data_IF_557066237544
#
_entry.id   IF_557066237544
#
_cell.length_a   1.000
_cell.length_b   1.000
_cell.length_c   1.000
_cell.angle_alpha   90.00
_cell.angle_beta   90.00
_cell.angle_gamma   90.00
#
_symmetry.space_group_name_H-M   'P 1'
#
loop_
_entity.id
_entity.type
_entity.pdbx_description
1 polymer ?
#
# COMPACT_ATOMS: atom_id res chain seq x y z
N UNK A 1 -16.20 4.11 -46.28
CA UNK A 1 -16.77 4.55 -45.30
C UNK A 1 -17.51 5.89 -44.65
N UNK A 2 -18.37 5.85 -44.54
CA UNK A 2 -19.00 7.29 -44.42
C UNK A 2 -17.97 8.13 -43.24
N UNK A 3 -18.37 9.31 -43.70
CA UNK A 3 -16.98 10.19 -42.38
C UNK A 3 -17.84 10.07 -41.17
N UNK A 4 -19.48 9.59 -40.87
CA UNK A 4 -19.98 9.47 -39.79
C UNK A 4 -19.39 8.40 -38.76
N UNK A 5 -19.80 7.55 -39.63
CA UNK A 5 -18.99 5.87 -39.25
C UNK A 5 -17.16 6.05 -38.77
N UNK A 6 -16.61 6.66 -39.03
CA UNK A 6 -15.41 6.90 -38.53
C UNK A 6 -15.16 7.97 -37.55
N UNK A 7 -15.73 9.04 -37.53
CA UNK A 7 -16.50 9.73 -35.95
C UNK A 7 -16.63 8.93 -35.12
N UNK A 8 -17.13 8.47 -35.41
CA UNK A 8 -18.61 7.54 -34.23
C UNK A 8 -17.34 6.43 -33.80
N UNK A 9 -16.47 6.00 -34.56
CA UNK A 9 -15.49 4.68 -34.56
C UNK A 9 -14.40 5.43 -33.43
N UNK A 10 -14.11 6.51 -33.50
CA UNK A 10 -12.82 7.35 -32.79
C UNK A 10 -13.08 7.57 -31.22
N UNK A 11 -14.25 8.55 -31.12
CA UNK A 11 -15.39 8.78 -30.13
C UNK A 11 -15.55 7.35 -29.37
N UNK A 12 -16.16 6.41 -29.76
CA UNK A 12 -15.86 5.07 -29.11
C UNK A 12 -14.62 4.16 -28.60
N UNK A 13 -13.80 4.13 -29.43
CA UNK A 13 -12.07 4.14 -29.07
C UNK A 13 -11.78 5.15 -28.20
N UNK A 14 -11.59 6.13 -27.57
CA UNK A 14 -11.15 7.26 -26.88
C UNK A 14 -12.31 6.90 -25.37
N UNK A 15 -13.42 6.56 -25.67
CA UNK A 15 -14.21 6.56 -24.78
C UNK A 15 -14.06 5.20 -23.98
N UNK A 16 -13.74 4.46 -24.49
CA UNK A 16 -13.55 3.03 -23.95
C UNK A 16 -11.92 3.12 -23.55
N UNK A 17 -11.27 4.02 -23.88
CA UNK A 17 -10.03 3.59 -23.39
C UNK A 17 -9.34 4.70 -22.37
N UNK A 18 -10.41 5.38 -22.45
CA UNK A 18 -10.81 6.60 -20.68
C UNK A 18 -11.41 5.42 -19.75
N UNK A 19 -12.25 4.90 -19.96
CA UNK A 19 -12.98 3.79 -18.96
C UNK A 19 -12.05 2.82 -18.70
N UNK A 20 -11.87 2.23 -19.84
CA UNK A 20 -10.90 1.22 -19.45
C UNK A 20 -9.57 1.24 -18.58
N UNK A 21 -9.21 2.39 -18.95
CA UNK A 21 -7.72 3.02 -18.10
C UNK A 21 -8.30 3.58 -16.52
N UNK A 22 -9.43 4.26 -16.49
CA UNK A 22 -9.54 4.63 -15.25
C UNK A 22 -10.21 3.62 -14.61
N UNK A 23 -10.99 2.56 -14.76
CA UNK A 23 -11.40 1.50 -13.81
C UNK A 23 -10.04 0.50 -13.50
N UNK A 24 -8.95 0.34 -14.57
CA UNK A 24 -7.98 -0.10 -14.12
C UNK A 24 -7.29 0.51 -12.92
N UNK A 25 -6.65 1.73 -13.19
CA UNK A 25 -6.41 2.39 -12.07
C UNK A 25 -6.90 2.73 -10.60
N UNK A 26 -8.20 3.00 -10.95
CA UNK A 26 -9.01 2.35 -9.74
C UNK A 26 -9.44 1.14 -8.94
N UNK A 27 -8.95 0.30 -9.58
CA UNK A 27 -9.39 -1.09 -9.06
C UNK A 27 -7.84 -1.47 -8.43
N UNK A 28 -6.77 -1.29 -8.59
CA UNK A 28 -5.65 -1.10 -8.27
C UNK A 28 -5.22 -0.19 -7.06
N UNK A 29 -5.51 0.95 -7.20
CA UNK A 29 -6.22 2.13 -6.31
C UNK A 29 -6.45 1.63 -5.03
N UNK A 30 -7.72 0.59 -5.03
CA UNK A 30 -8.73 0.16 -4.36
C UNK A 30 -7.96 -0.90 -3.51
N UNK A 31 -7.23 -1.48 -4.30
CA UNK A 31 -6.85 -2.82 -3.44
C UNK A 31 -5.36 -2.49 -2.98
N UNK A 32 -4.52 -1.85 -3.16
CA UNK A 32 -3.67 -1.12 -2.55
C UNK A 32 -3.87 -0.19 -1.39
N UNK A 33 -5.15 -0.04 -0.99
CA UNK A 33 -6.09 0.92 -0.30
C UNK A 33 -6.21 -0.13 1.56
N UNK A 34 -6.99 -1.19 0.54
CA UNK A 34 -7.56 -2.41 1.22
C UNK A 34 -6.56 -3.12 1.79
N UNK A 35 -4.72 -3.72 1.16
CA UNK A 35 -3.93 -4.45 1.65
C UNK A 35 -2.98 -3.13 2.65
N UNK A 36 -3.33 -1.99 2.17
CA UNK A 36 -2.28 -0.95 3.72
C UNK A 36 -3.13 -1.09 4.94
N UNK A 37 -5.18 -1.33 4.59
CA UNK A 37 -5.86 -1.53 6.11
C UNK A 37 -5.75 -2.99 6.70
N UNK A 38 -5.43 -3.74 5.91
CA UNK A 38 -5.58 -5.42 6.50
C UNK A 38 -3.74 -5.08 6.88
N UNK A 39 -2.70 -4.54 6.48
CA UNK A 39 -1.33 -4.42 6.98
C UNK A 39 -1.25 -3.72 8.89
N UNK A 40 -2.24 -3.05 8.44
CA UNK A 40 -2.51 -1.76 9.67
C UNK A 40 -3.28 -2.53 10.89
N UNK A 41 -4.32 -3.34 10.44
CA UNK A 41 -4.94 -4.38 11.57
C UNK A 41 -4.25 -4.82 11.99
N UNK A 42 -3.37 -5.95 11.32
CA UNK A 42 -2.59 -6.85 11.69
C UNK A 42 -1.56 -6.31 12.37
N UNK A 43 -0.87 -5.12 11.96
CA UNK A 43 0.33 -4.71 13.03
C UNK A 43 0.07 -4.11 14.59
N UNK A 44 -1.49 -3.42 14.41
CA UNK A 44 -1.68 -3.51 15.91
C UNK A 44 -2.47 -4.67 16.75
N UNK A 45 -3.19 -5.42 16.27
CA UNK A 45 -3.36 -6.55 16.84
C UNK A 45 -1.28 -7.33 17.41
N UNK A 46 -1.07 -7.45 16.84
CA UNK A 46 0.40 -7.93 17.11
C UNK A 46 1.55 -6.89 18.20
N UNK A 47 1.49 -6.06 17.79
CA UNK A 47 1.92 -4.51 18.79
C UNK A 47 1.16 -4.68 20.18
N UNK A 48 0.02 -4.52 19.91
CA UNK A 48 -0.89 -4.88 21.40
C UNK A 48 -0.65 -6.00 22.19
N UNK A 49 -0.74 -7.20 21.24
CA UNK A 49 -0.73 -8.86 21.91
C UNK A 49 1.08 -8.38 22.51
N UNK A 50 2.32 -7.85 21.96
CA UNK A 50 2.99 -8.26 22.60
C UNK A 50 3.40 -7.54 24.02
N UNK A 51 2.46 -5.82 23.84
CA UNK A 51 2.80 -5.35 24.94
C UNK A 51 1.98 -6.19 25.74
N UNK A 52 1.12 -6.29 25.81
CA UNK A 52 0.43 -6.84 26.79
C UNK A 52 1.11 -8.06 27.64
N UNK A 53 1.46 -8.64 26.46
CA UNK A 53 2.19 -10.00 26.95
C UNK A 53 3.57 -9.71 27.78
N UNK A 54 4.31 -8.71 27.34
CA UNK A 54 5.52 -8.35 28.34
C UNK A 54 5.11 -7.26 29.90
N UNK A 55 3.77 -6.79 29.83
CA UNK A 55 2.95 -6.62 30.97
C UNK A 55 2.59 -7.45 31.72
N UNK A 56 1.55 -8.62 31.58
CA UNK A 56 1.70 -9.92 31.79
C UNK A 56 2.91 -10.77 32.45
N UNK A 57 4.18 -10.83 31.59
CA UNK A 57 5.05 -11.37 32.31
C UNK A 57 5.79 -10.32 33.20
N UNK A 58 6.35 -8.63 33.34
CA UNK A 58 6.22 -8.28 34.46
C UNK A 58 5.67 -8.48 35.61
N UNK A 59 4.16 -8.00 35.56
CA UNK A 59 3.34 -8.09 36.29
C UNK A 59 3.37 -9.75 37.11
N UNK A 60 3.51 -10.68 36.61
CA UNK A 60 3.82 -11.79 36.94
C UNK A 60 4.80 -12.32 37.94
N UNK A 61 5.66 -11.66 37.85
CA UNK A 61 7.06 -11.59 38.53
C UNK A 61 7.28 -10.48 39.98
N UNK A 62 6.33 -9.28 39.43
CA UNK A 62 5.99 -8.67 40.69
C UNK A 62 6.31 -9.28 42.32
N UNK A 63 5.35 -10.48 42.11
CA UNK A 63 4.70 -10.96 44.26
C UNK A 63 6.30 -11.27 44.45
N UNK A 64 7.03 -12.16 43.14
CA UNK A 64 8.98 -12.46 43.79
C UNK A 64 9.69 -11.32 43.82
N UNK A 65 9.51 -10.79 43.09
CA UNK A 65 10.31 -9.50 43.21
C UNK A 65 10.32 -8.69 44.94
N UNK A 66 9.00 -8.61 44.86
CA UNK A 66 8.36 -7.74 46.20
C UNK A 66 8.85 -9.01 47.53
N UNK A 67 8.60 -10.37 47.44
CA UNK A 67 9.05 -11.13 48.74
C UNK A 67 11.31 -10.87 48.49
N UNK A 68 11.74 -10.54 47.53
CA UNK A 68 13.14 -10.14 47.53
C UNK A 68 13.36 -9.16 48.32
N UNK A 69 12.66 -8.33 48.07
CA UNK A 69 12.69 -7.36 48.41
C UNK A 69 12.48 -7.31 50.17
N UNK A 70 11.67 -7.55 50.84
CA UNK A 70 11.50 -7.78 51.70
C UNK A 70 12.03 -8.95 52.76
N UNK A 71 13.17 -9.68 52.48
CA UNK A 71 14.57 -10.71 52.51
C UNK A 71 13.63 -11.84 53.03
N UNK A 72 12.41 -11.89 52.49
CA UNK A 72 12.17 -13.65 51.95
C UNK A 72 12.40 -14.51 51.21
N UNK A 73 12.55 -15.69 51.28
CA UNK A 73 13.29 -16.65 50.67
C UNK A 73 12.44 -17.03 49.88
N UNK A 74 12.89 -17.70 48.38
CA UNK A 74 11.80 -17.82 46.95
C UNK A 74 12.45 -19.38 46.80
N UNK A 75 10.82 -20.18 46.35
CA UNK A 75 11.28 -21.28 45.63
C UNK A 75 12.23 -21.43 44.28
N UNK A 76 13.10 -22.77 44.01
CA UNK A 76 13.84 -22.96 42.98
C UNK A 76 12.40 -22.84 41.50
N UNK A 77 11.49 -22.55 41.78
CA UNK A 77 10.57 -22.74 40.72
C UNK A 77 10.63 -21.02 40.30
N UNK A 78 10.42 -20.40 41.94
CA UNK A 78 10.44 -18.50 41.29
C UNK A 78 11.76 -18.23 40.69
N UNK A 79 12.34 -18.63 41.64
CA UNK A 79 13.87 -18.24 40.69
C UNK A 79 13.97 -18.99 39.07
N UNK A 80 13.49 -19.94 38.94
CA UNK A 80 13.69 -20.05 37.89
C UNK A 80 12.89 -19.16 36.96
N UNK A 81 11.50 -19.01 36.84
CA UNK A 81 11.04 -18.10 36.47
C UNK A 81 11.25 -16.58 36.24
N UNK A 82 12.08 -16.38 37.14
CA UNK A 82 12.76 -14.81 37.42
C UNK A 82 14.27 -14.95 36.89
N UNK A 83 14.67 -15.94 36.55
CA UNK A 83 15.85 -15.85 35.69
C UNK A 83 15.45 -16.18 34.19
N UNK A 84 14.31 -16.79 33.91
CA UNK A 84 13.87 -16.37 32.44
C UNK A 84 12.99 -15.30 32.01
N UNK A 85 12.69 -14.17 32.53
CA UNK A 85 11.69 -13.27 32.44
C UNK A 85 12.79 -12.35 31.37
N UNK A 86 13.99 -11.80 31.48
CA UNK A 86 14.56 -11.10 31.04
C UNK A 86 14.87 -11.81 29.21
N UNK A 87 14.48 -13.11 28.98
CA UNK A 87 14.70 -13.14 28.05
C UNK A 87 12.69 -13.93 27.06
N UNK A 88 12.08 -14.05 28.36
CA UNK A 88 10.53 -13.54 27.59
C UNK A 88 10.54 -12.25 27.23
N UNK A 89 10.57 -11.25 28.13
CA UNK A 89 10.23 -9.75 27.23
C UNK A 89 11.10 -9.79 26.08
N UNK A 90 12.46 -10.19 26.09
CA UNK A 90 13.20 -9.84 25.08
C UNK A 90 12.77 -10.15 23.59
N UNK A 91 12.16 -11.62 23.73
CA UNK A 91 11.18 -12.54 22.85
C UNK A 91 10.28 -10.88 22.40
N UNK A 92 9.17 -10.83 23.63
CA UNK A 92 8.36 -10.14 22.82
C UNK A 92 8.45 -8.61 22.36
N UNK A 93 9.91 -7.79 23.27
CA UNK A 93 9.96 -6.81 22.45
C UNK A 93 10.90 -7.01 21.01
N UNK A 94 11.15 -8.29 20.94
CA UNK A 94 11.90 -8.41 18.99
C UNK A 94 11.06 -8.67 18.16
N UNK A 95 9.73 -8.94 18.86
CA UNK A 95 8.82 -9.26 18.00
C UNK A 95 7.46 -8.00 17.81
N UNK A 96 7.37 -7.28 18.13
CA UNK A 96 7.14 -5.87 18.52
C UNK A 96 7.82 -5.18 17.42
N UNK A 97 9.26 -5.03 17.54
CA UNK A 97 9.91 -4.53 16.67
C UNK A 97 9.94 -4.95 15.35
N UNK A 98 10.03 -6.34 15.34
CA UNK A 98 10.01 -7.06 14.16
C UNK A 98 8.29 -6.38 13.28
N UNK A 99 7.42 -6.21 14.54
CA UNK A 99 5.79 -6.07 14.08
C UNK A 99 6.10 -4.04 12.87
N UNK A 100 6.78 -3.72 13.81
CA UNK A 100 7.32 -2.33 13.12
C UNK A 100 7.23 -2.33 11.92
N UNK A 101 8.13 -3.02 11.35
CA UNK A 101 8.40 -3.45 9.96
C UNK A 101 6.87 -2.59 8.80
N UNK A 102 5.62 -2.90 9.51
CA UNK A 102 4.51 -3.03 8.46
C UNK A 102 4.66 -0.68 8.39
N UNK A 103 5.40 -0.57 9.02
CA UNK A 103 5.10 1.28 8.57
C UNK A 103 5.78 1.20 7.49
N UNK A 104 7.17 0.43 7.04
CA UNK A 104 7.84 0.58 5.84
C UNK A 104 6.62 0.29 4.54
N UNK A 105 6.06 -0.96 4.94
CA UNK A 105 4.93 -1.86 3.44
C UNK A 105 4.42 -0.76 3.47
N UNK A 106 3.64 -0.55 4.46
CA UNK A 106 2.15 0.69 4.42
C UNK A 106 2.59 2.14 3.72
N UNK A 107 4.09 2.91 4.14
CA UNK A 107 4.37 3.80 3.28
C UNK A 107 4.72 3.34 1.67
N UNK A 108 5.24 2.20 1.30
CA UNK A 108 5.11 1.64 0.17
C UNK A 108 4.14 1.73 -0.72
N UNK A 109 3.02 1.18 -0.25
CA UNK A 109 1.74 1.43 -0.70
C UNK A 109 1.15 2.33 -0.61
N UNK A 110 1.10 3.18 0.32
CA UNK A 110 0.72 4.35 0.36
C UNK A 110 1.10 5.42 -1.10
N UNK A 111 2.34 5.37 -1.18
CA UNK A 111 3.73 6.05 -2.79
C UNK A 111 2.67 5.01 -3.98
N UNK A 112 2.32 4.32 -3.65
CA UNK A 112 2.25 3.36 -4.93
C UNK A 112 0.85 3.85 -5.50
N UNK A 113 -0.42 4.42 -4.55
CA UNK A 113 -1.21 5.04 -4.61
C UNK A 113 -1.29 6.24 -5.24
N UNK A 114 -0.40 7.34 -4.17
CA UNK A 114 0.14 7.99 -4.82
C UNK A 114 0.18 8.39 -6.06
N UNK A 115 1.23 7.83 -6.54
CA UNK A 115 1.88 7.64 -8.03
C UNK A 115 0.24 6.73 -8.48
N UNK A 116 -0.67 6.17 -8.01
CA UNK A 116 -1.67 5.75 -9.32
C UNK A 116 -2.89 7.38 -9.27
N UNK A 117 -3.06 7.55 -8.45
CA UNK A 117 -3.61 8.68 -8.18
C UNK A 117 -3.08 9.90 -9.51
N UNK A 118 -1.77 10.06 -8.88
CA UNK A 118 -1.67 11.29 -9.71
C UNK A 118 -0.93 10.93 -11.25
N UNK A 119 -0.95 10.25 -11.52
CA UNK A 119 -0.99 9.40 -13.19
C UNK A 119 -2.30 9.34 -13.80
N UNK A 120 -3.16 8.62 -12.66
CA UNK A 120 -4.67 9.11 -13.28
C UNK A 120 -5.33 10.12 -13.70
N UNK A 121 -4.85 11.63 -12.52
CA UNK A 121 -5.52 12.56 -12.50
C UNK A 121 -4.48 13.18 -14.01
N UNK A 122 -3.30 13.46 -14.41
CA UNK A 122 -2.28 13.26 -15.13
C UNK A 122 -3.06 12.90 -16.39
N UNK A 123 -3.55 11.75 -16.48
CA UNK A 123 -4.26 11.54 -17.83
C UNK A 123 -5.11 12.36 -18.53
N UNK A 124 -6.37 11.93 -17.03
CA UNK A 124 -7.65 12.73 -17.38
C UNK A 124 -7.58 14.37 -17.71
N UNK A 125 -6.16 14.87 -17.10
CA UNK A 125 -5.61 16.28 -17.30
C UNK A 125 -5.62 16.81 -18.68
N UNK A 126 -4.50 15.58 -19.37
CA UNK A 126 -4.76 15.58 -20.49
C UNK A 126 -5.47 15.41 -21.80
N UNK A 127 -6.82 14.64 -21.57
CA UNK A 127 -8.06 14.44 -21.90
C UNK A 127 -8.47 15.91 -22.07
N UNK A 128 -8.91 16.34 -20.73
CA UNK A 128 -9.51 17.84 -20.85
C UNK A 128 -8.47 19.31 -21.50
N UNK A 129 -7.24 18.97 -21.67
CA UNK A 129 -6.64 19.93 -22.50
C UNK A 129 -6.83 19.78 -24.03
N UNK A 130 -6.57 18.98 -24.25
CA UNK A 130 -7.31 18.46 -25.68
C UNK A 130 -8.62 18.45 -26.31
N UNK A 131 -9.29 18.35 -25.21
CA UNK A 131 -11.30 18.37 -25.12
C UNK A 131 -11.02 20.28 -25.40
N UNK A 132 -10.67 21.12 -24.47
CA UNK A 132 -10.57 22.18 -24.65
C UNK A 132 -10.10 23.09 -25.96
N UNK A 133 -9.77 22.41 -26.67
CA UNK A 133 -8.87 22.56 -28.47
C UNK A 133 -10.69 22.68 -29.40
N UNK A 134 -11.65 21.43 -28.80
CA UNK A 134 -12.54 21.40 -29.54
C UNK A 134 -13.64 22.45 -29.54
N UNK A 135 -13.33 23.11 -30.63
CA UNK A 135 -14.39 24.35 -31.03
C UNK A 135 -15.75 23.80 -31.41
N UNK A 136 -16.62 24.55 -31.31
CA UNK A 136 -18.03 23.99 -31.95
C UNK A 136 -18.35 24.00 -33.50
N UNK A 137 -17.51 24.91 -33.90
CA UNK A 137 -17.03 25.37 -35.31
C UNK A 137 -16.18 24.36 -36.26
N UNK A 138 -15.72 22.96 -35.04
CA UNK A 138 -14.75 22.07 -35.47
C UNK A 138 -15.22 21.55 -37.00
N UNK A 139 -14.84 21.16 -38.32
CA UNK A 139 -15.00 20.07 -39.39
C UNK A 139 -14.57 18.55 -38.76
N UNK A 140 -15.54 17.65 -39.16
CA UNK A 140 -15.18 16.57 -38.89
C UNK A 140 -13.43 16.02 -38.96
N UNK A 141 -13.57 16.18 -40.01
CA UNK A 141 -11.81 16.29 -40.09
C UNK A 141 -10.75 16.47 -38.94
N UNK A 142 -11.01 17.87 -38.57
CA UNK A 142 -10.60 18.32 -37.57
C UNK A 142 -10.70 17.87 -36.11
N UNK A 143 -11.95 17.14 -36.03
CA UNK A 143 -12.65 16.69 -34.68
C UNK A 143 -11.80 15.04 -34.76
N UNK A 144 -11.61 14.36 -35.72
CA UNK A 144 -10.76 12.85 -36.21
C UNK A 144 -9.68 12.84 -35.77
N UNK A 145 -8.99 13.76 -36.31
CA UNK A 145 -7.46 14.29 -35.97
C UNK A 145 -7.25 14.63 -34.24
N UNK A 146 -7.77 15.07 -33.54
CA UNK A 146 -7.71 15.56 -32.64
C UNK A 146 -8.25 14.51 -31.47
N UNK A 147 -9.16 13.67 -31.63
CA UNK A 147 -9.41 12.32 -31.18
C UNK A 147 -8.14 11.43 -31.38
N UNK A 148 -8.05 11.02 -32.29
CA UNK A 148 -6.69 10.56 -32.61
C UNK A 148 -5.65 11.02 -32.01
N UNK A 149 -5.06 11.81 -32.06
CA UNK A 149 -4.02 12.47 -30.95
C UNK A 149 -4.12 12.25 -29.76
N UNK A 150 -5.46 12.30 -29.66
CA UNK A 150 -5.83 12.29 -27.48
C UNK A 150 -5.65 10.93 -27.56
N UNK A 151 -6.51 10.01 -28.57
CA UNK A 151 -6.31 8.00 -28.28
C UNK A 151 -4.54 8.05 -28.37
N UNK A 152 -3.98 8.49 -28.67
CA UNK A 152 -2.23 8.43 -28.88
C UNK A 152 -1.87 8.35 -27.65
N UNK A 153 -1.89 9.42 -27.49
CA UNK A 153 -1.21 10.28 -26.10
C UNK A 153 -1.84 9.38 -24.85
N UNK A 154 -2.78 8.90 -24.49
CA UNK A 154 -3.37 8.07 -23.63
C UNK A 154 -3.01 7.12 -23.49
N UNK A 155 -2.76 6.55 -25.04
CA UNK A 155 -2.18 5.02 -25.00
C UNK A 155 -1.19 5.22 -24.27
N UNK A 156 0.27 6.57 -24.90
CA UNK A 156 1.46 6.44 -24.77
C UNK A 156 1.73 6.55 -23.30
N UNK A 157 1.14 7.21 -22.15
CA UNK A 157 0.87 6.99 -20.97
C UNK A 157 0.38 6.36 -20.07
N UNK A 158 -0.71 5.33 -20.67
CA UNK A 158 -0.98 4.01 -19.95
C UNK A 158 0.23 2.87 -19.87
N UNK A 159 0.78 2.84 -20.98
CA UNK A 159 2.23 2.22 -21.67
C UNK A 159 3.37 2.65 -20.45
N UNK A 160 3.71 3.95 -19.97
CA UNK A 160 4.72 4.33 -19.37
C UNK A 160 4.12 4.43 -17.64
N UNK A 161 2.69 4.19 -17.35
CA UNK A 161 2.28 4.26 -15.56
C UNK A 161 2.88 2.40 -15.55
N UNK A 162 2.25 1.50 -16.39
CA UNK A 162 2.32 0.26 -16.45
C UNK A 162 3.52 -0.12 -16.19
N UNK A 163 4.74 0.43 -16.86
CA UNK A 163 6.20 0.01 -16.86
C UNK A 163 6.58 0.51 -15.62
N UNK A 164 6.59 1.44 -14.96
CA UNK A 164 7.04 2.16 -13.73
C UNK A 164 6.18 1.19 -12.65
N UNK A 165 4.97 0.33 -12.40
CA UNK A 165 4.30 -0.45 -12.04
C UNK A 165 4.99 -1.56 -11.83
N UNK A 166 5.57 -2.37 -12.74
CA UNK A 166 6.18 -3.51 -12.61
C UNK A 166 7.62 -3.55 -11.70
N UNK A 167 8.27 -2.23 -11.70
CA UNK A 167 9.26 -2.08 -10.72
C UNK A 167 9.27 -2.28 -9.85
N UNK A 168 8.52 -1.92 -8.85
CA UNK A 168 7.97 -1.61 -7.58
C UNK A 168 7.91 -3.26 -6.62
N UNK A 169 8.92 -3.60 -6.69
CA UNK A 169 8.95 -4.68 -5.37
C UNK A 169 7.88 -5.56 -4.94
N UNK A 170 7.80 -6.98 -5.26
CA UNK A 170 7.49 -8.43 -4.73
C UNK A 170 7.60 -8.56 -3.56
N UNK A 171 7.06 -8.07 -1.87
CA UNK A 171 6.83 -8.56 -0.50
C UNK A 171 5.60 -8.61 -0.42
N UNK A 172 5.23 -9.87 -0.31
CA UNK A 172 4.29 -10.22 -0.02
C UNK A 172 3.64 -10.84 1.52
N UNK A 173 4.67 -10.77 2.37
CA UNK A 173 4.74 -11.24 3.89
C UNK A 173 5.50 -10.71 4.52
N UNK A 174 5.24 -10.58 5.54
CA UNK A 174 6.48 -10.19 6.68
C UNK A 174 7.37 -10.94 6.87
N UNK A 175 7.25 -12.39 6.77
CA UNK A 175 8.11 -13.61 7.17
C UNK A 175 9.19 -13.79 6.01
N UNK A 176 9.02 -13.23 5.19
CA UNK A 176 9.77 -13.26 3.73
C UNK A 176 10.99 -12.42 3.48
N UNK A 177 11.89 -11.49 4.65
CA UNK A 177 13.11 -11.26 4.86
C UNK A 177 13.87 -11.05 5.57
N UNK A 178 15.06 -11.77 5.34
CA UNK A 178 15.99 -12.41 5.96
C UNK A 178 16.67 -10.83 6.95
N UNK A 179 16.70 -10.73 7.90
CA UNK A 179 17.63 -9.35 8.23
C UNK A 179 18.82 -9.66 8.51
N UNK A 180 19.58 -9.25 8.01
CA UNK A 180 21.40 -9.04 8.21
C UNK A 180 20.98 -7.87 9.69
N UNK A 181 21.47 -8.51 10.57
CA UNK A 181 21.46 -8.27 12.34
C UNK A 181 22.58 -7.07 11.55
N UNK A 182 22.61 -5.64 11.69
CA UNK A 182 24.25 -4.56 11.97
C UNK A 182 23.95 -4.62 13.62
#
# INVERSE_FOLDING_TARGET
MTRKKILGSHVKRLMSGVSDHGRKHLTEVETDLIQTRLLLEEAIEKLSFNFMAIHQAVAGEQPTIQKLLDGADITPEQRTQLEALPGQVGGYVNAAVVSLQFQDMTSQLIDRTLKRVTGLREFLGTLGEHGAEMVPESDNEQIVELLGKVSMALAIQSLELRSVLRKAVHQQHMESGDIELF
#
